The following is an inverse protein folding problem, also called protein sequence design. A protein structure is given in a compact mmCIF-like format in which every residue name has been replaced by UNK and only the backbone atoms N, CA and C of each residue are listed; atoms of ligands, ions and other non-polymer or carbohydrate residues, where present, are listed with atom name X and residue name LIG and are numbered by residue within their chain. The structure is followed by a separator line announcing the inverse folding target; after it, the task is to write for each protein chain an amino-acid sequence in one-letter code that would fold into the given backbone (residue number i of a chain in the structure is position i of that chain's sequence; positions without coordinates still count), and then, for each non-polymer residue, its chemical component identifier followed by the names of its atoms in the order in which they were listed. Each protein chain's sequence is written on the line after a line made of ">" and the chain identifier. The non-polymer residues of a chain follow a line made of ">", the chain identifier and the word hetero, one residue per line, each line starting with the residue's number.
data_IF_562466231897
#
_entry.id   IF_562466231897
#
_cell.length_a   1.000
_cell.length_b   1.000
_cell.length_c   1.000
_cell.angle_alpha   90.00
_cell.angle_beta   90.00
_cell.angle_gamma   90.00
#
_symmetry.space_group_name_H-M   'P 1'
#
loop_
_entity.id
_entity.type
_entity.pdbx_description
1 polymer ?
#
# COMPACT_ATOMS: atom_id res chain seq x y z
N UNK A 1 -3.31 0.61 -3.70
CA UNK A 1 -4.35 0.93 -3.39
C UNK A 1 -5.08 -0.19 -2.91
N UNK A 2 -5.22 -0.74 -1.61
CA UNK A 2 -5.32 -1.64 -0.87
C UNK A 2 -4.87 -3.25 -1.13
N UNK A 3 -4.64 -3.67 -0.20
CA UNK A 3 -3.65 -5.04 -0.19
C UNK A 3 -4.62 -6.22 0.43
N UNK A 4 -4.75 -6.52 -0.32
CA UNK A 4 -6.20 -7.99 -0.18
C UNK A 4 -6.05 -8.74 -0.41
N UNK A 5 -6.77 -9.72 -0.35
CA UNK A 5 -5.99 -11.49 -0.73
C UNK A 5 -5.55 -11.15 -2.17
N UNK A 6 -4.75 -12.09 -2.70
CA UNK A 6 -4.16 -12.27 -3.92
C UNK A 6 -4.01 -10.98 -4.87
N UNK A 7 -3.26 -10.07 -3.85
CA UNK A 7 -2.52 -8.77 -4.64
C UNK A 7 -1.88 -9.66 -5.68
N UNK A 8 -0.59 -10.37 -5.54
CA UNK A 8 0.31 -10.66 -6.36
C UNK A 8 -0.29 -11.81 -7.55
N UNK A 9 -1.36 -12.21 -7.27
CA UNK A 9 -2.38 -13.29 -8.34
C UNK A 9 -2.65 -12.24 -9.26
N UNK A 10 -3.67 -11.13 -8.89
CA UNK A 10 -4.29 -9.58 -9.61
C UNK A 10 -2.69 -9.14 -10.62
N UNK A 11 -1.90 -8.90 -9.76
CA UNK A 11 -0.78 -8.07 -10.46
C UNK A 11 -0.16 -9.32 -11.67
N UNK A 12 0.34 -10.52 -11.56
CA UNK A 12 0.42 -11.38 -11.99
C UNK A 12 -0.31 -11.87 -13.55
N UNK A 13 -1.36 -11.97 -13.14
CA UNK A 13 -2.67 -11.95 -14.03
C UNK A 13 -2.55 -10.71 -15.11
N UNK A 14 -2.81 -9.21 -14.19
CA UNK A 14 -2.87 -8.39 -15.03
C UNK A 14 -1.40 -8.13 -16.28
N UNK A 15 0.07 -8.61 -15.82
CA UNK A 15 1.01 -8.48 -16.49
C UNK A 15 1.26 -9.47 -17.90
N UNK A 16 0.36 -10.54 -17.29
CA UNK A 16 0.40 -11.86 -18.56
C UNK A 16 -0.33 -11.55 -19.60
N UNK A 17 -1.54 -10.67 -19.14
CA UNK A 17 -2.77 -10.49 -19.87
C UNK A 17 -2.78 -9.49 -20.89
N UNK A 18 -1.92 -7.95 -20.34
CA UNK A 18 -1.86 -7.11 -20.71
C UNK A 18 -0.47 -6.29 -20.91
N UNK A 19 -0.38 -6.14 -22.09
CA UNK A 19 0.62 -5.70 -22.59
C UNK A 19 1.65 -4.00 -22.21
N UNK A 20 2.29 -4.25 -22.03
CA UNK A 20 3.72 -3.36 -21.35
C UNK A 20 3.37 -2.90 -20.19
N UNK A 21 2.95 -3.86 -18.91
CA UNK A 21 2.71 -3.62 -17.48
C UNK A 21 3.94 -4.28 -17.46
N UNK A 22 4.96 -4.85 -17.40
CA UNK A 22 5.81 -4.94 -17.20
C UNK A 22 7.13 -4.33 -16.16
N UNK A 23 7.28 -3.37 -16.80
CA UNK A 23 8.10 -2.35 -16.45
C UNK A 23 7.05 -1.51 -15.01
N UNK A 24 5.78 -1.21 -15.81
CA UNK A 24 4.84 -0.52 -14.44
C UNK A 24 4.39 -1.37 -13.29
N UNK A 25 4.67 -2.57 -13.34
CA UNK A 25 4.55 -3.58 -12.11
C UNK A 25 5.66 -4.12 -11.82
N UNK A 26 7.29 -3.52 -12.27
CA UNK A 26 8.41 -3.78 -11.55
C UNK A 26 8.14 -3.59 -9.94
N UNK A 27 8.68 -4.53 -9.66
CA UNK A 27 8.48 -4.47 -7.69
C UNK A 27 9.38 -3.34 -6.62
N UNK A 28 10.69 -3.11 -7.43
CA UNK A 28 11.71 -1.97 -7.24
C UNK A 28 10.18 -0.04 -7.29
N UNK A 29 9.27 -0.19 -7.92
CA UNK A 29 8.51 0.96 -8.46
C UNK A 29 7.60 0.94 -7.96
N UNK A 30 6.88 -0.24 -6.69
CA UNK A 30 5.83 -0.44 -5.91
C UNK A 30 6.18 -0.27 -4.63
N UNK A 31 6.47 1.62 -4.15
CA UNK A 31 6.94 2.32 -2.97
C UNK A 31 5.47 2.60 -2.21
N UNK A 32 5.06 3.60 -2.82
CA UNK A 32 3.70 3.81 -1.61
C UNK A 32 2.49 2.82 -1.99
N UNK A 33 1.84 2.48 -1.01
CA UNK A 33 0.45 1.56 -0.75
C UNK A 33 -0.39 2.76 0.30
N UNK A 34 -1.83 3.07 -0.13
CA UNK A 34 -2.71 3.30 0.26
C UNK A 34 -3.81 2.60 0.59
N UNK A 35 -4.06 2.54 2.11
CA UNK A 35 -5.44 1.90 2.61
C UNK A 35 -6.64 2.90 3.03
N UNK A 36 -7.63 2.17 2.35
CA UNK A 36 -8.57 2.70 2.41
C UNK A 36 -9.45 2.62 3.88
N UNK A 37 -9.26 1.42 4.35
CA UNK A 37 -9.58 1.34 5.83
C UNK A 37 -9.09 0.16 6.30
N UNK A 38 -9.14 -0.76 7.55
CA UNK A 38 -8.40 -1.87 8.11
C UNK A 38 -9.20 -2.74 8.55
N UNK A 39 -10.23 -3.19 7.51
CA UNK A 39 -10.57 -4.09 6.78
C UNK A 39 -9.80 -6.00 6.74
N UNK A 40 -9.96 -6.85 6.89
CA UNK A 40 -9.26 -7.82 6.46
C UNK A 40 -8.69 -8.22 5.40
N UNK A 41 -9.89 -7.79 4.36
CA UNK A 41 -10.11 -7.79 2.85
C UNK A 41 -9.26 -6.61 2.33
N UNK A 42 -8.92 -6.02 2.98
CA UNK A 42 -8.56 -5.03 2.70
C UNK A 42 -6.78 -5.01 2.77
N UNK A 43 -5.98 -5.71 3.56
CA UNK A 43 -4.77 -5.46 4.63
C UNK A 43 -4.56 -7.27 4.91
N UNK A 44 -5.24 -7.92 4.29
CA UNK A 44 -4.79 -9.70 4.49
C UNK A 44 -3.45 -10.09 3.48
N UNK A 45 -2.94 -9.30 2.70
CA UNK A 45 -1.89 -9.15 1.55
C UNK A 45 -1.21 -8.05 1.90
N UNK A 46 -1.10 -7.56 2.75
CA UNK A 46 -0.34 -6.80 3.09
C UNK A 46 1.14 -7.16 3.89
N UNK A 47 1.50 -8.66 4.60
CA UNK A 47 2.73 -9.06 4.73
C UNK A 47 3.60 -9.85 4.02
N UNK A 48 2.49 -10.24 2.08
CA UNK A 48 2.89 -10.89 1.53
C UNK A 48 3.50 -9.60 0.73
N UNK A 49 2.81 -7.93 0.64
CA UNK A 49 3.25 -6.54 -0.10
C UNK A 49 4.43 -6.86 0.19
N UNK A 50 4.94 -7.06 1.84
CA UNK A 50 5.90 -6.25 2.57
C UNK A 50 7.06 -7.17 2.80
N UNK A 51 6.48 -8.51 2.56
CA UNK A 51 7.93 -9.71 3.07
C UNK A 51 8.06 -10.52 1.48
N UNK A 52 7.89 -9.88 0.41
CA UNK A 52 7.61 -10.52 -0.97
C UNK A 52 9.44 -10.55 -1.03
N UNK A 53 10.03 -11.62 -1.64
CA UNK A 53 11.63 -12.22 -1.72
C UNK A 53 12.26 -11.25 -2.72
N UNK A 54 11.30 -10.72 -3.49
CA UNK A 54 11.76 -10.32 -4.94
C UNK A 54 11.95 -9.01 -4.45
N UNK A 55 11.59 -8.01 -3.35
CA UNK A 55 11.80 -6.64 -3.11
C UNK A 55 12.83 -6.71 -1.86
N UNK A 56 13.29 -7.72 -1.55
CA UNK A 56 14.56 -7.83 -0.58
C UNK A 56 15.87 -6.63 -1.29
N UNK A 57 15.62 -6.84 -2.48
CA UNK A 57 16.53 -5.67 -3.05
C UNK A 57 15.69 -4.67 -3.74
N UNK A 58 15.13 -3.91 -3.25
CA UNK A 58 14.04 -2.79 -3.96
C UNK A 58 14.98 -2.01 -2.98
N UNK A 59 15.19 -0.94 -3.74
CA UNK A 59 16.33 0.34 -3.24
C UNK A 59 15.60 1.21 -2.06
N UNK A 60 14.38 0.87 -2.02
CA UNK A 60 13.48 1.91 -1.10
C UNK A 60 12.89 1.36 -0.25
N UNK A 61 12.60 2.05 0.96
CA UNK A 61 11.59 1.51 2.09
C UNK A 61 9.92 1.88 1.77
N UNK A 62 8.98 0.84 1.95
CA UNK A 62 7.96 1.09 1.33
C UNK A 62 7.51 1.75 2.47
N UNK A 63 6.10 2.48 1.54
CA UNK A 63 5.69 4.01 2.76
C UNK A 63 4.02 3.42 2.99
N UNK A 64 3.75 2.85 3.88
CA UNK A 64 2.03 2.71 3.78
C UNK A 64 1.11 3.43 4.66
N UNK A 65 0.05 4.69 3.95
CA UNK A 65 -0.68 5.21 4.21
C UNK A 65 -2.05 4.84 4.43
N UNK A 66 -2.73 5.01 5.75
CA UNK A 66 -3.95 4.47 5.82
C UNK A 66 -4.39 5.44 7.16
N UNK A 67 -5.68 4.70 7.59
CA UNK A 67 -6.01 5.06 9.59
C UNK A 67 -5.21 5.13 10.29
N UNK A 68 -5.64 5.95 11.47
CA UNK A 68 -5.06 5.26 12.46
C UNK A 68 -4.99 3.93 12.97
N UNK A 69 -3.86 3.58 13.76
CA UNK A 69 -3.48 1.82 13.72
C UNK A 69 -2.96 1.30 12.49
N UNK A 70 -2.17 1.96 11.68
CA UNK A 70 -1.70 1.32 10.46
C UNK A 70 -0.31 1.36 10.97
N UNK A 71 0.34 2.16 11.83
CA UNK A 71 1.65 2.37 12.11
C UNK A 71 1.75 0.39 12.49
N UNK A 72 1.27 0.49 14.00
CA UNK A 72 0.78 -0.49 15.04
C UNK A 72 0.99 -1.99 14.19
N UNK A 73 -0.43 -1.52 13.06
CA UNK A 73 -0.31 -2.83 12.05
C UNK A 73 0.76 -3.32 11.41
N UNK A 74 1.57 -1.96 10.53
CA UNK A 74 3.02 -2.25 10.12
C UNK A 74 4.06 -3.37 10.45
N UNK A 75 4.14 -2.54 12.01
CA UNK A 75 5.19 -2.68 13.08
C UNK A 75 4.85 -4.19 13.45
N UNK A 76 3.73 -4.68 13.81
CA UNK A 76 2.98 -6.23 14.17
C UNK A 76 3.31 -7.25 13.19
N UNK A 77 3.22 -6.83 11.96
CA UNK A 77 3.46 -7.87 10.63
C UNK A 77 4.87 -8.57 10.49
N UNK A 78 5.71 -7.06 10.48
CA UNK A 78 6.95 -7.16 10.94
C UNK A 78 8.00 -8.02 12.08
N UNK A 79 7.27 -7.74 13.01
CA UNK A 79 7.77 -8.08 14.50
C UNK A 79 7.19 -9.79 14.08
N UNK A 80 6.03 -10.28 13.51
CA UNK A 80 5.44 -11.37 13.16
C UNK A 80 6.21 -12.36 12.41
N UNK A 81 7.38 -11.79 11.40
CA UNK A 81 7.85 -12.49 10.36
C UNK A 81 9.29 -12.23 10.59
N UNK A 82 9.71 -11.73 11.75
CA UNK A 82 11.58 -11.78 12.24
C UNK A 82 12.40 -12.93 11.46
N UNK A 83 11.79 -14.32 12.00
CA UNK A 83 12.53 -15.49 11.34
C UNK A 83 13.08 -15.50 9.89
N UNK A 84 12.06 -15.41 9.12
CA UNK A 84 12.15 -15.64 7.51
C UNK A 84 12.85 -13.87 7.08
N UNK A 85 12.59 -12.91 8.00
CA UNK A 85 13.25 -11.43 7.64
C UNK A 85 15.16 -11.77 7.49
N UNK A 86 15.39 -12.40 8.78
CA UNK A 86 16.62 -13.01 9.45
C UNK A 86 17.16 -13.57 8.22
N UNK A 87 16.69 -14.83 7.90
CA UNK A 87 16.96 -15.70 6.84
C UNK A 87 17.28 -15.26 5.31
N UNK A 88 16.45 -14.34 5.34
CA UNK A 88 16.39 -13.40 3.92
C UNK A 88 17.55 -12.74 3.66
N UNK A 89 18.15 -11.82 5.09
CA UNK A 89 19.10 -11.33 5.18
C UNK A 89 20.70 -12.20 5.43
N UNK A 90 20.44 -12.85 6.00
CA UNK A 90 21.53 -13.85 6.04
C UNK A 90 21.87 -14.60 4.96
N UNK A 91 20.94 -15.15 4.35
CA UNK A 91 21.57 -15.93 2.82
C UNK A 91 21.92 -15.83 1.64
N UNK A 92 21.56 -14.22 1.55
CA UNK A 92 21.15 -13.37 -0.13
C UNK A 92 22.16 -12.33 -0.50
N UNK A 93 22.33 -11.54 1.03
CA UNK A 93 23.65 -10.50 0.64
C UNK A 93 22.37 -9.27 0.19
N UNK A 94 21.33 -9.00 0.18
CA UNK A 94 20.24 -8.32 -0.23
C UNK A 94 20.51 -7.10 0.66
N UNK A 95 20.02 -5.81 0.03
CA UNK A 95 19.95 -4.78 0.80
C UNK A 95 19.47 -4.58 2.06
N UNK A 96 19.44 -3.72 3.11
CA UNK A 96 18.69 -3.96 4.18
C UNK A 96 17.64 -3.34 4.49
N UNK A 97 16.96 -2.78 3.15
CA UNK A 97 16.04 -1.69 2.88
C UNK A 97 15.18 -2.25 2.29
N UNK A 98 14.83 -3.11 1.50
CA UNK A 98 14.02 -3.66 0.85
C UNK A 98 12.55 -4.33 1.39
N UNK A 99 12.54 -5.00 2.66
CA UNK A 99 11.72 -5.40 3.99
C UNK A 99 11.13 -3.98 4.76
N UNK A 100 11.81 -2.79 5.03
CA UNK A 100 11.32 -1.92 5.87
C UNK A 100 10.36 -1.28 5.39
N UNK A 101 9.55 -0.80 6.22
CA UNK A 101 8.59 -0.15 5.65
C UNK A 101 7.98 0.71 7.02
N UNK A 102 7.52 2.13 6.50
CA UNK A 102 6.77 3.11 7.44
C UNK A 102 5.31 3.39 7.05
N UNK A 103 4.77 2.96 8.55
CA UNK A 103 3.50 3.35 8.43
C UNK A 103 3.44 4.93 8.18
N UNK A 104 2.20 5.54 8.28
CA UNK A 104 1.55 6.82 8.29
C UNK A 104 -0.09 7.21 8.75
N UNK A 105 -0.32 7.73 9.51
CA UNK A 105 -1.46 7.55 9.74
C UNK A 105 -2.33 8.80 9.50
N UNK A 106 -3.61 8.62 8.37
CA UNK A 106 -4.46 9.92 8.16
C UNK A 106 -4.95 10.03 9.37
N UNK A 107 -4.51 11.22 9.48
CA UNK A 107 -6.12 11.81 10.72
C UNK A 107 -7.53 12.67 10.04
N UNK A 108 -7.03 13.06 9.16
CA UNK A 108 -7.79 13.95 9.12
C UNK A 108 -7.94 14.10 7.23
N UNK A 109 -9.14 14.92 6.32
CA UNK A 109 -9.50 14.78 4.93
C UNK A 109 -8.62 15.69 4.26
N UNK A 110 -7.19 15.37 3.48
CA UNK A 110 -6.35 16.52 2.77
C UNK A 110 -5.65 15.94 2.23
N UNK A 111 -4.53 16.92 1.76
CA UNK A 111 -3.59 16.05 1.33
C UNK A 111 -2.47 14.86 1.68
N UNK A 112 -1.70 14.07 1.54
CA UNK A 112 -1.73 12.47 2.32
C UNK A 112 -0.47 12.55 1.85
N UNK A 113 -0.38 13.09 0.41
CA UNK A 113 0.98 12.61 -0.23
C UNK A 113 1.31 13.63 -1.48
N UNK A 114 2.21 14.09 -1.89
CA UNK A 114 2.54 15.18 -3.15
C UNK A 114 3.99 14.57 -3.49
N UNK A 115 4.21 14.54 -4.86
CA UNK A 115 5.20 14.59 -5.65
C UNK A 115 5.19 15.74 -7.34
N UNK A 116 6.20 15.67 -7.44
CA UNK A 116 6.07 16.33 -8.97
C UNK A 116 5.20 15.43 -10.13
N UNK A 117 4.77 14.33 -9.59
CA UNK A 117 4.15 13.20 -10.90
C UNK A 117 2.51 13.29 -10.45
N UNK A 118 2.06 13.06 -9.16
CA UNK A 118 0.59 12.96 -8.54
C UNK A 118 0.57 13.52 -7.17
N UNK A 119 -0.73 14.50 -7.10
CA UNK A 119 -1.37 14.97 -5.45
C UNK A 119 -2.12 14.00 -5.44
N UNK A 120 -2.24 13.44 -3.76
CA UNK A 120 -3.04 12.31 -3.55
C UNK A 120 -3.38 13.31 -2.24
N UNK A 121 -4.88 12.82 -2.79
CA UNK A 121 -5.86 13.27 -1.57
C UNK A 121 -6.82 12.38 -0.60
N UNK A 122 -7.19 12.07 0.80
CA UNK A 122 -7.29 11.49 1.18
C UNK A 122 -8.85 12.38 1.79
N UNK A 123 -10.10 11.56 1.52
CA UNK A 123 -11.43 12.41 1.87
C UNK A 123 -12.32 10.92 2.39
N UNK A 124 -12.75 11.83 4.37
CA UNK A 124 -13.43 10.94 5.09
C UNK A 124 -14.63 10.23 4.00
N UNK A 125 -14.67 9.12 4.50
CA UNK A 125 -15.75 8.62 4.11
C UNK A 125 -16.35 7.22 4.91
N UNK A 126 -18.10 6.91 5.10
CA UNK A 126 -18.16 6.46 6.25
C UNK A 126 -18.68 4.44 5.80
N UNK A 127 -18.41 3.96 6.88
CA UNK A 127 -18.20 2.28 6.42
C UNK A 127 -18.15 1.95 8.14
N UNK A 128 -19.34 2.01 8.37
CA UNK A 128 -19.55 1.36 9.92
C UNK A 128 -19.23 0.16 9.90
N UNK A 129 -18.66 -0.80 10.94
CA UNK A 129 -18.12 -0.11 12.71
C UNK A 129 -16.88 0.88 12.57
N UNK A 130 -16.21 0.98 11.48
CA UNK A 130 -15.17 1.47 11.22
C UNK A 130 -15.14 3.23 11.29
N UNK A 131 -14.49 4.15 11.92
CA UNK A 131 -14.62 5.55 12.31
C UNK A 131 -14.08 6.28 10.79
N UNK A 132 -13.06 5.45 11.05
CA UNK A 132 -11.60 6.13 10.52
C UNK A 132 -11.47 5.38 8.48
N UNK A 133 -12.50 5.18 7.71
CA UNK A 133 -12.39 4.92 6.19
C UNK A 133 -12.26 6.33 5.34
N UNK A 134 -11.59 5.77 4.43
CA UNK A 134 -11.07 7.28 2.92
C UNK A 134 -11.14 6.47 1.74
N UNK A 135 -11.66 7.53 0.76
CA UNK A 135 -11.10 7.60 -0.14
C UNK A 135 -10.51 8.46 -0.52
N UNK A 136 -9.45 7.94 -1.92
CA UNK A 136 -8.46 8.56 -2.09
C UNK A 136 -8.60 9.09 -4.03
N UNK A 137 -8.57 10.44 -3.94
CA UNK A 137 -8.16 11.27 -5.28
C UNK A 137 -6.71 11.32 -5.69
N UNK A 138 -6.53 10.75 -6.76
CA UNK A 138 -5.39 11.46 -7.41
C UNK A 138 -5.16 12.25 -8.42
N UNK A 139 -4.29 13.42 -8.19
CA UNK A 139 -4.67 13.76 -8.94
C UNK A 139 -3.06 13.53 -9.57
N UNK A 140 -3.34 13.93 -11.45
CA UNK A 140 -1.91 13.98 -12.22
C UNK A 140 -1.57 15.51 -13.16
N UNK A 141 -0.76 15.69 -13.69
CA UNK A 141 -0.76 17.02 -14.39
C UNK A 141 -2.28 16.68 -15.96
N UNK A 142 -3.14 15.44 -16.17
CA UNK A 142 -3.71 15.52 -16.75
C UNK A 142 -4.82 14.70 -16.64
N UNK A 143 -5.27 14.02 -15.43
CA UNK A 143 -6.01 13.31 -14.87
C UNK A 143 -6.47 13.10 -13.64
N UNK A 144 -7.42 12.86 -13.28
CA UNK A 144 -7.96 12.67 -12.22
C UNK A 144 -8.33 11.02 -11.94
N UNK A 145 -7.85 10.26 -10.82
CA UNK A 145 -8.59 8.84 -10.78
C UNK A 145 -8.55 8.83 -8.96
N UNK A 146 -10.18 8.73 -8.89
CA UNK A 146 -10.95 8.39 -7.50
C UNK A 146 -11.13 7.12 -7.27
N UNK A 147 -10.60 6.54 -5.90
CA UNK A 147 -11.11 5.21 -5.32
C UNK A 147 -11.62 5.52 -4.27
N UNK A 148 -12.82 4.81 -4.14
CA UNK A 148 -13.90 5.02 -3.11
C UNK A 148 -13.80 4.54 -1.55
N UNK A 149 -13.13 3.12 -1.84
CA UNK A 149 -12.71 2.01 -0.87
C UNK A 149 -14.48 1.61 -0.61
N UNK A 150 -14.59 1.16 0.40
CA UNK A 150 -15.71 0.65 1.10
C UNK A 150 -16.32 1.63 1.86
N UNK A 151 -17.85 2.32 1.37
CA UNK A 151 -18.51 3.28 1.97
C UNK A 151 -19.41 3.73 1.07
N UNK A 152 -20.84 4.70 1.80
CA UNK A 152 -21.48 5.18 1.46
C UNK A 152 -21.41 6.62 0.57
N UNK A 153 -21.93 7.66 -0.40
CA UNK A 153 -21.73 8.27 -0.46
C UNK A 153 -21.37 9.62 0.68
N UNK A 154 -20.19 10.32 0.06
CA UNK A 154 -20.29 11.00 1.23
C UNK A 154 -19.66 12.52 0.61
N UNK A 155 -20.08 13.85 1.05
CA UNK A 155 -19.66 14.98 0.25
C UNK A 155 -18.21 15.48 0.78
N UNK A 156 -17.45 15.33 -1.05
CA UNK A 156 -16.32 15.58 -1.02
C UNK A 156 -15.92 14.65 -2.59
N UNK A 157 -16.24 13.40 -2.33
CA UNK A 157 -16.10 12.63 -3.29
C UNK A 157 -16.85 13.43 -5.25
#
# INVERSE_FOLDING_TARGET
>A
MDAGEGIWRGIAHAVIHHRNLESVFDLANLEHLFLTHLHCDHTVGLPSFLLSPYKFNAPKEKQIYGPPGVVEMVDHILAAYTVDIDAAWTRSGHNSQGWRATGHEIAASGVVFEDGNVMVEALKTEHAPLDDCWAFRFTTRDRVVVIGGDGCYSDGL
#
